data_IF_663661960332
#
_entry.id   IF_663661960332
#
_cell.length_a   1.000
_cell.length_b   1.000
_cell.length_c   1.000
_cell.angle_alpha   90.00
_cell.angle_beta   90.00
_cell.angle_gamma   90.00
#
_symmetry.space_group_name_H-M   'P 1'
#
loop_
_entity.id
_entity.type
_entity.pdbx_description
1 polymer ?
#
# COMPACT_ATOMS: atom_id res chain seq x y z
N UNK A 1 11.60 24.16 -7.69
CA UNK A 1 12.67 21.87 -7.05
C UNK A 1 11.51 21.46 -8.14
N UNK A 2 12.16 20.70 -8.91
CA UNK A 2 11.27 19.90 -9.95
C UNK A 2 11.03 18.65 -9.20
N UNK A 3 9.43 18.19 -9.38
CA UNK A 3 9.01 17.51 -8.82
C UNK A 3 9.76 15.73 -9.17
N UNK A 4 9.88 14.97 -7.71
CA UNK A 4 10.75 13.79 -7.98
C UNK A 4 9.02 12.75 -8.41
N UNK A 5 9.82 12.33 -9.53
CA UNK A 5 8.94 11.24 -10.08
C UNK A 5 9.66 10.31 -10.19
N UNK A 6 9.14 8.79 -9.85
CA UNK A 6 9.62 7.28 -10.19
C UNK A 6 9.60 7.07 -11.59
N UNK A 7 10.71 6.44 -12.17
CA UNK A 7 9.91 5.77 -13.46
C UNK A 7 9.26 4.38 -13.23
N UNK A 8 8.38 5.09 -14.49
CA UNK A 8 7.19 3.56 -14.27
C UNK A 8 7.61 2.58 -15.82
N UNK A 9 7.09 1.80 -15.49
CA UNK A 9 7.93 0.35 -16.43
C UNK A 9 7.87 0.86 -18.19
N UNK A 10 7.04 1.76 -18.84
CA UNK A 10 7.00 1.93 -19.63
C UNK A 10 8.61 2.34 -20.42
N UNK A 11 8.72 3.34 -19.25
CA UNK A 11 10.18 4.28 -19.52
C UNK A 11 11.24 3.41 -19.53
N UNK A 12 11.12 2.49 -18.00
CA UNK A 12 12.02 1.05 -17.96
C UNK A 12 12.38 0.60 -19.06
N UNK A 13 11.42 0.03 -20.27
CA UNK A 13 11.21 -0.85 -21.48
C UNK A 13 11.91 0.23 -22.25
N UNK A 14 11.93 1.44 -22.28
CA UNK A 14 12.15 2.58 -23.36
C UNK A 14 13.71 2.16 -22.83
N UNK A 15 13.98 2.75 -21.71
CA UNK A 15 15.42 2.77 -21.36
C UNK A 15 16.53 1.12 -21.79
N UNK A 16 15.38 0.31 -21.38
CA UNK A 16 16.04 -0.94 -22.24
C UNK A 16 16.16 -1.33 -23.29
N UNK A 17 15.31 -0.91 -24.31
CA UNK A 17 15.09 -1.04 -25.77
C UNK A 17 16.42 0.15 -25.97
N UNK A 18 16.77 1.05 -26.18
CA UNK A 18 17.63 2.08 -26.23
C UNK A 18 19.21 1.25 -25.73
N UNK A 19 18.94 1.03 -25.11
CA UNK A 19 20.57 0.70 -24.01
C UNK A 19 20.85 -0.70 -25.12
N UNK A 20 20.13 -1.87 -25.69
CA UNK A 20 20.58 -2.46 -26.20
C UNK A 20 20.87 -2.44 -27.81
N UNK A 21 20.21 -1.21 -28.08
CA UNK A 21 20.76 -0.42 -29.71
C UNK A 21 21.95 0.24 -29.19
N UNK A 22 22.65 0.12 -28.28
CA UNK A 22 24.31 0.95 -28.02
C UNK A 22 23.92 2.33 -28.13
N UNK A 23 22.42 3.13 -27.97
CA UNK A 23 22.60 4.77 -27.61
C UNK A 23 22.97 5.25 -26.59
N UNK A 24 23.57 6.38 -26.68
CA UNK A 24 24.29 7.23 -25.57
C UNK A 24 23.17 7.69 -24.52
N UNK A 25 23.79 7.34 -23.07
CA UNK A 25 22.57 7.60 -22.02
C UNK A 25 22.02 9.03 -22.11
N UNK A 26 22.86 9.63 -22.46
CA UNK A 26 22.39 11.43 -22.39
C UNK A 26 20.87 11.43 -23.43
N UNK A 27 21.07 10.46 -24.76
CA UNK A 27 19.62 10.78 -26.12
C UNK A 27 18.70 9.68 -24.97
N UNK A 28 19.35 8.54 -24.32
CA UNK A 28 18.00 7.70 -23.53
C UNK A 28 17.27 8.46 -23.20
N UNK A 29 17.98 9.42 -21.69
CA UNK A 29 17.33 10.33 -20.88
C UNK A 29 16.16 10.84 -21.83
N UNK A 30 16.42 11.54 -22.96
CA UNK A 30 16.10 12.56 -23.42
C UNK A 30 14.34 11.92 -24.00
N UNK A 31 14.32 10.60 -24.60
CA UNK A 31 13.38 9.47 -25.02
C UNK A 31 12.96 9.16 -24.01
N UNK A 32 13.20 8.70 -22.26
CA UNK A 32 12.67 8.59 -21.44
C UNK A 32 12.29 9.30 -20.73
N UNK A 33 11.76 10.85 -20.96
CA UNK A 33 11.76 12.20 -20.40
C UNK A 33 12.04 12.22 -18.89
N UNK A 34 13.60 12.16 -18.93
CA UNK A 34 13.57 11.56 -17.26
C UNK A 34 15.23 12.26 -17.30
N UNK A 35 16.30 12.64 -16.15
CA UNK A 35 17.38 13.28 -16.05
C UNK A 35 18.58 12.02 -16.65
N UNK A 36 19.67 12.29 -17.31
CA UNK A 36 20.60 11.62 -17.12
C UNK A 36 21.10 10.83 -15.53
N UNK A 37 21.24 11.93 -15.31
CA UNK A 37 21.46 10.92 -13.67
C UNK A 37 20.19 9.87 -12.95
N UNK A 38 18.95 9.85 -13.72
CA UNK A 38 18.19 9.27 -13.05
C UNK A 38 18.46 7.84 -13.66
N UNK A 39 18.76 8.02 -15.35
CA UNK A 39 19.14 6.61 -16.19
C UNK A 39 20.55 5.98 -15.44
N UNK A 40 21.11 7.12 -15.01
CA UNK A 40 22.65 6.25 -14.59
C UNK A 40 22.25 5.47 -13.25
N UNK A 41 21.76 6.02 -12.40
CA UNK A 41 21.13 5.46 -11.11
C UNK A 41 19.80 4.02 -11.04
N UNK A 42 19.75 4.34 -11.92
CA UNK A 42 18.54 3.11 -12.53
C UNK A 42 19.41 1.93 -12.91
N UNK A 43 19.97 1.99 -14.01
CA UNK A 43 20.63 0.91 -14.37
C UNK A 43 22.14 0.36 -13.61
N UNK A 44 22.55 1.23 -12.39
CA UNK A 44 23.33 0.75 -11.36
C UNK A 44 22.46 0.01 -10.35
N UNK A 45 21.35 0.68 -10.09
CA UNK A 45 20.97 0.45 -8.50
C UNK A 45 19.88 -1.23 -9.07
N UNK A 46 19.48 -1.31 -10.47
CA UNK A 46 17.90 -2.02 -10.67
C UNK A 46 19.01 -3.40 -12.05
N UNK A 47 20.17 -3.92 -11.73
CA UNK A 47 20.75 -4.96 -12.33
C UNK A 47 20.18 -6.11 -11.50
N UNK A 48 20.18 -7.07 -12.24
CA UNK A 48 20.00 -8.26 -12.14
C UNK A 48 21.27 -9.00 -10.85
N UNK A 49 21.19 -10.05 -10.02
CA UNK A 49 22.36 -10.82 -9.83
C UNK A 49 23.68 -11.16 -10.94
N UNK A 50 22.95 -11.34 -12.16
CA UNK A 50 23.96 -11.54 -13.05
C UNK A 50 24.37 -10.36 -14.00
N UNK A 51 23.96 -9.07 -13.52
CA UNK A 51 24.83 -7.97 -13.91
C UNK A 51 23.62 -7.29 -15.31
N UNK A 52 22.60 -8.12 -16.11
CA UNK A 52 21.68 -7.64 -17.16
C UNK A 52 20.77 -7.11 -16.66
N UNK A 53 20.53 -5.91 -16.99
CA UNK A 53 19.16 -4.82 -17.33
C UNK A 53 17.58 -5.49 -17.20
N UNK A 54 16.71 -5.81 -16.84
CA UNK A 54 15.58 -6.36 -17.38
C UNK A 54 14.54 -5.46 -16.43
N UNK A 55 13.31 -4.80 -17.32
CA UNK A 55 12.71 -3.75 -16.79
C UNK A 55 11.70 -4.19 -15.93
N UNK A 56 11.28 -5.31 -15.95
CA UNK A 56 10.62 -6.25 -15.16
C UNK A 56 10.92 -6.26 -13.78
N UNK A 57 12.36 -6.81 -13.90
CA UNK A 57 13.06 -6.87 -12.21
C UNK A 57 13.23 -5.93 -12.10
N UNK A 58 13.64 -4.74 -12.97
CA UNK A 58 13.86 -2.99 -12.04
C UNK A 58 12.97 -3.27 -12.25
N UNK A 59 11.89 -2.98 -11.74
CA UNK A 59 10.39 -2.66 -11.39
C UNK A 59 10.07 -3.57 -10.09
N UNK A 60 10.19 -4.69 -10.23
CA UNK A 60 10.25 -5.74 -9.07
C UNK A 60 10.76 -5.26 -7.54
N UNK A 61 12.46 -5.02 -8.47
CA UNK A 61 13.19 -4.35 -7.26
C UNK A 61 13.19 -3.02 -6.43
N UNK A 62 12.59 -1.79 -7.42
CA UNK A 62 12.20 -0.83 -7.39
C UNK A 62 11.00 -0.87 -6.34
N UNK A 63 10.13 -1.39 -6.44
CA UNK A 63 8.80 -1.74 -5.38
C UNK A 63 9.28 -2.96 -4.29
N UNK A 64 10.09 -3.78 -4.14
CA UNK A 64 10.75 -4.02 -2.63
C UNK A 64 11.52 -3.07 -2.09
N UNK A 65 11.99 -2.64 -2.66
CA UNK A 65 12.91 -0.96 -2.14
C UNK A 65 11.50 -0.30 -0.60
N UNK A 66 10.37 0.48 -2.24
CA UNK A 66 9.73 1.08 -1.28
C UNK A 66 8.79 0.29 -0.33
N UNK A 67 8.71 -1.29 -0.02
CA UNK A 67 8.01 -1.18 0.53
C UNK A 67 8.94 -1.70 1.67
N UNK A 68 9.78 -2.04 1.64
CA UNK A 68 10.99 -2.06 2.95
C UNK A 68 10.98 -0.78 4.04
N UNK A 69 10.62 0.59 3.23
CA UNK A 69 10.47 1.92 3.51
C UNK A 69 9.21 1.78 4.35
N UNK A 70 8.08 0.93 3.68
CA UNK A 70 6.84 1.05 4.77
C UNK A 70 6.59 1.05 5.58
N UNK A 71 6.92 1.73 6.46
CA UNK A 71 5.98 1.74 8.26
C UNK A 71 4.64 1.47 8.01
N UNK A 72 4.53 0.09 8.47
CA UNK A 72 3.02 -0.53 8.67
C UNK A 72 2.49 0.64 9.86
N UNK A 73 1.85 1.08 9.31
CA UNK A 73 0.72 2.05 9.87
C UNK A 73 0.20 0.99 10.90
N UNK A 74 0.43 1.04 12.42
CA UNK A 74 -0.62 0.38 12.95
C UNK A 74 -1.70 1.06 13.66
N UNK A 75 -3.06 0.99 14.41
CA UNK A 75 -3.67 1.68 15.06
C UNK A 75 -3.39 1.66 16.55
N UNK A 76 -2.59 2.76 16.81
CA UNK A 76 -2.29 3.62 17.89
C UNK A 76 -3.69 2.45 19.07
N UNK A 77 -3.01 3.02 20.74
CA UNK A 77 -4.08 2.11 21.49
C UNK A 77 -5.66 3.19 21.51
N UNK A 78 -5.40 4.32 21.64
CA UNK A 78 -6.24 6.12 21.65
C UNK A 78 -7.21 5.70 20.62
N UNK A 79 -6.35 4.96 18.81
CA UNK A 79 -7.29 4.79 17.55
C UNK A 79 -8.34 3.59 18.12
N UNK A 80 -7.96 2.82 18.82
CA UNK A 80 -8.58 1.73 18.78
C UNK A 80 -9.73 1.94 19.42
N UNK A 81 -9.45 2.46 20.83
CA UNK A 81 -10.64 2.82 21.98
C UNK A 81 -11.35 3.82 21.07
N UNK A 82 -11.44 5.03 20.20
CA UNK A 82 -11.71 5.67 20.11
C UNK A 82 -13.28 4.52 18.94
N UNK A 83 -12.42 4.13 17.95
CA UNK A 83 -12.68 2.82 16.96
C UNK A 83 -14.27 1.96 17.90
N UNK A 84 -13.58 1.28 19.00
CA UNK A 84 -14.68 0.49 19.78
C UNK A 84 -15.75 1.03 20.37
N UNK A 85 -15.58 2.39 20.63
CA UNK A 85 -16.39 2.95 21.26
C UNK A 85 -17.14 3.40 20.80
N UNK A 86 -17.39 4.20 19.17
CA UNK A 86 -18.83 4.46 18.53
C UNK A 86 -18.69 3.11 17.86
N UNK A 87 -18.71 2.21 18.25
CA UNK A 87 -19.07 0.60 17.52
C UNK A 87 -20.11 0.20 18.64
N UNK A 88 -19.47 0.09 19.80
CA UNK A 88 -20.31 -0.31 21.16
C UNK A 88 -21.34 0.59 21.70
N UNK A 89 -20.93 1.98 22.02
CA UNK A 89 -22.07 2.87 22.37
C UNK A 89 -22.84 3.60 21.42
N UNK A 90 -22.31 3.91 20.12
CA UNK A 90 -23.08 4.93 19.19
C UNK A 90 -24.05 4.42 18.10
N UNK A 91 -23.63 2.53 18.34
CA UNK A 91 -23.67 2.08 16.75
C UNK A 91 -23.56 2.16 15.30
N UNK A 92 -22.17 2.91 15.64
CA UNK A 92 -21.45 3.44 14.24
C UNK A 92 -21.23 2.59 13.20
N UNK A 93 -21.87 2.66 12.02
CA UNK A 93 -20.83 1.71 10.41
C UNK A 93 -19.72 2.12 10.61
N UNK A 94 -18.77 0.88 10.47
CA UNK A 94 -17.33 1.32 9.86
C UNK A 94 -16.87 2.46 8.90
N UNK A 95 -18.49 2.72 8.01
CA UNK A 95 -18.35 3.49 7.00
C UNK A 95 -18.19 5.24 7.42
N UNK A 96 -19.32 5.16 8.52
CA UNK A 96 -19.35 6.41 9.53
C UNK A 96 -18.39 6.74 10.09
N UNK A 97 -17.52 5.55 10.90
CA UNK A 97 -16.52 6.00 11.39
C UNK A 97 -15.42 6.40 10.76
N UNK A 98 -15.01 6.35 9.39
CA UNK A 98 -14.17 6.71 8.35
C UNK A 98 -14.65 7.76 8.03
N UNK A 99 -16.27 7.82 7.56
CA UNK A 99 -16.66 9.30 7.27
C UNK A 99 -16.44 10.49 7.78
N UNK A 100 -16.30 10.24 9.20
CA UNK A 100 -16.29 11.51 10.35
C UNK A 100 -14.75 11.61 10.47
N UNK A 101 -13.85 10.06 10.54
CA UNK A 101 -12.50 10.58 10.71
C UNK A 101 -11.45 11.38 9.19
N UNK A 102 -12.22 11.31 8.54
CA UNK A 102 -12.04 11.94 7.11
C UNK A 102 -12.01 13.44 6.68
N UNK A 103 -13.82 13.91 7.68
CA UNK A 103 -13.81 15.11 8.16
C UNK A 103 -13.59 15.92 8.57
N UNK A 104 -12.46 15.77 9.86
CA UNK A 104 -11.86 16.48 11.20
C UNK A 104 -10.29 16.33 10.64
N UNK A 105 -9.78 17.44 10.55
CA UNK A 105 -8.37 17.63 9.98
C UNK A 105 -7.41 16.60 11.49
N UNK A 106 -8.06 17.08 12.68
CA UNK A 106 -7.41 16.32 13.85
C UNK A 106 -7.62 14.77 13.70
N UNK A 107 -8.56 14.08 12.99
CA UNK A 107 -8.46 12.17 12.53
C UNK A 107 -7.50 11.90 11.36
N UNK A 108 -7.32 12.92 10.50
CA UNK A 108 -6.59 12.61 9.57
C UNK A 108 -5.66 11.68 9.78
N UNK A 109 -5.01 11.62 10.04
CA UNK A 109 -4.07 10.39 11.05
C UNK A 109 -4.86 9.33 11.04
N UNK A 110 -5.67 8.89 10.96
CA UNK A 110 -6.54 7.83 11.21
C UNK A 110 -7.13 7.28 9.40
N UNK A 111 -7.34 8.01 8.86
CA UNK A 111 -7.86 7.75 7.14
C UNK A 111 -6.71 6.78 6.54
N UNK A 112 -5.62 7.32 6.71
CA UNK A 112 -4.55 6.24 6.12
C UNK A 112 -4.22 5.06 6.66
N UNK A 113 -4.90 5.01 7.33
CA UNK A 113 -4.82 3.21 8.01
C UNK A 113 -6.58 2.69 7.35
N UNK A 114 -7.46 3.18 7.37
CA UNK A 114 -8.63 2.42 7.28
C UNK A 114 -8.81 1.90 5.86
N UNK A 115 -7.83 2.66 5.12
CA UNK A 115 -7.84 2.41 3.65
C UNK A 115 -7.37 1.55 2.54
N UNK A 116 -6.35 1.29 3.60
CA UNK A 116 -5.26 0.21 3.44
C UNK A 116 -5.77 -1.27 3.48
N UNK A 117 -6.77 -1.66 4.97
CA UNK A 117 -7.08 -3.29 4.63
C UNK A 117 -8.31 -3.54 4.47
N UNK A 118 -9.03 -2.53 3.02
CA UNK A 118 -9.50 -2.76 1.89
C UNK A 118 -9.31 -3.45 0.43
N UNK A 119 -7.22 -3.55 0.65
CA UNK A 119 -6.56 -3.44 -0.86
C UNK A 119 -5.80 -5.31 -0.14
N UNK A 120 -5.59 -5.54 0.84
CA UNK A 120 -5.04 -7.06 1.18
C UNK A 120 -6.31 -8.06 0.82
N UNK A 121 -7.64 -7.95 0.56
CA UNK A 121 -8.50 -8.76 0.15
C UNK A 121 -7.86 -9.87 -1.24
N UNK A 122 -6.97 -9.43 -1.92
CA UNK A 122 -6.91 -10.01 -2.92
C UNK A 122 -5.95 -11.15 -3.30
N UNK A 123 -4.65 -11.04 -2.21
CA UNK A 123 -2.99 -12.03 -3.07
C UNK A 123 -2.79 -12.12 -1.51
N UNK A 124 -3.25 -13.44 -0.75
CA UNK A 124 -3.14 -14.51 0.47
C UNK A 124 -3.61 -14.83 0.55
N UNK A 125 -3.72 -16.84 0.01
CA UNK A 125 -4.44 -17.99 0.30
C UNK A 125 -5.47 -17.85 1.37
N UNK A 126 -7.08 -18.34 1.03
CA UNK A 126 -8.37 -18.45 1.84
C UNK A 126 -8.26 -19.10 2.75
N UNK A 127 -7.26 -19.47 3.60
CA UNK A 127 -7.35 -20.99 4.26
C UNK A 127 -6.67 -20.23 5.95
N UNK A 128 -6.70 -18.74 6.29
CA UNK A 128 -6.31 -18.30 7.67
C UNK A 128 -7.30 -17.19 8.16
N UNK A 129 -8.37 -16.59 7.21
CA UNK A 129 -9.00 -15.42 7.77
C UNK A 129 -10.68 -15.69 8.32
N UNK A 130 -10.94 -16.99 7.99
CA UNK A 130 -12.76 -17.25 8.40
C UNK A 130 -12.77 -17.58 9.90
N UNK A 131 -11.42 -17.95 10.36
CA UNK A 131 -11.60 -18.36 11.79
C UNK A 131 -10.95 -17.15 12.95
N UNK A 132 -11.09 -16.08 12.56
CA UNK A 132 -10.74 -14.66 13.94
C UNK A 132 -11.88 -13.83 14.17
N UNK A 133 -12.02 -13.39 12.85
CA UNK A 133 -13.42 -12.16 12.63
C UNK A 133 -14.82 -12.35 12.65
N UNK A 134 -15.15 -13.92 12.59
CA UNK A 134 -16.53 -14.57 12.36
C UNK A 134 -16.39 -15.29 13.79
N UNK A 135 -15.67 -15.73 14.29
CA UNK A 135 -16.09 -16.98 15.91
C UNK A 135 -16.17 -15.87 17.25
N UNK A 136 -15.68 -14.18 17.17
CA UNK A 136 -15.54 -13.47 18.07
C UNK A 136 -17.07 -12.72 17.70
N UNK A 137 -17.85 -12.89 16.70
CA UNK A 137 -18.41 -11.88 16.15
C UNK A 137 -20.21 -12.97 16.36
N UNK A 138 -19.80 -13.82 16.74
CA UNK A 138 -20.79 -14.81 16.65
C UNK A 138 -21.18 -15.71 18.37
N UNK A 139 -20.41 -15.06 19.09
CA UNK A 139 -20.20 -15.88 20.47
C UNK A 139 -21.12 -14.94 21.37
N UNK A 140 -21.02 -13.68 20.79
CA UNK A 140 -21.84 -12.37 22.00
C UNK A 140 -22.87 -12.08 21.33
N UNK A 141 -23.18 -12.09 20.30
CA UNK A 141 -24.19 -12.23 19.59
C UNK A 141 -25.56 -12.87 20.19
N UNK A 142 -24.96 -14.29 20.50
CA UNK A 142 -26.09 -15.22 20.51
C UNK A 142 -26.75 -15.28 22.47
N UNK A 143 -25.59 -14.79 22.91
CA UNK A 143 -25.59 -14.88 24.93
C UNK A 143 -26.36 -13.69 25.25
N UNK A 144 -26.97 -12.56 24.35
CA UNK A 144 -27.56 -11.35 24.58
C UNK A 144 -29.29 -11.13 24.46
N UNK A 145 -29.41 -12.61 23.20
CA UNK A 145 -30.88 -12.57 22.91
C UNK A 145 -31.90 -13.24 23.33
N UNK A 146 -31.30 -14.10 24.44
CA UNK A 146 -32.45 -15.21 25.33
C UNK A 146 -32.63 -14.73 26.68
N UNK A 147 -33.46 -13.91 26.54
CA UNK A 147 -34.39 -14.30 28.02
C UNK A 147 -33.96 -12.91 29.05
N UNK A 148 -33.88 -12.28 28.48
CA UNK A 148 -34.96 -10.82 29.53
C UNK A 148 -36.29 -10.24 28.65
N UNK A 149 -37.36 -11.25 28.77
CA UNK A 149 -38.72 -11.05 28.04
C UNK A 149 -39.34 -12.10 28.87
N UNK A 150 -39.83 -11.51 30.42
CA UNK A 150 -40.67 -12.07 31.60
C UNK A 150 -40.06 -12.31 32.85
#
# INVERSE_FOLDING_TARGET
>A
MKEYKHLNLVQRSVISALKASGIKQKDIALYAECNPSTVSRELSRNKTKTGKYSPKVAQEISEERKERFRKERKFTKEMKVFVIKHITEEQWSVEQIVGYCKKKIEYQWLEKQLSINSFTKTKKTEANYTNTLVISLSIEVEHCTLVKRK
#
